data_IF_736742670841
#
_entry.id   IF_736742670841
#
_cell.length_a   1.000
_cell.length_b   1.000
_cell.length_c   1.000
_cell.angle_alpha   90.00
_cell.angle_beta   90.00
_cell.angle_gamma   90.00
#
_symmetry.space_group_name_H-M   'P 1'
#
loop_
_entity.id
_entity.type
_entity.pdbx_description
1 polymer ?
#
# COMPACT_ATOMS: atom_id res chain seq x y z
N UNK A 1 -28.22 -13.12 -6.80
CA UNK A 1 -28.34 -13.57 -5.68
C UNK A 1 -26.48 -13.54 -5.38
N UNK A 2 -26.00 -13.93 -6.44
CA UNK A 2 -24.08 -13.51 -6.15
C UNK A 2 -23.81 -12.47 -5.43
N UNK A 3 -24.16 -11.84 -6.10
CA UNK A 3 -23.68 -9.93 -5.51
C UNK A 3 -24.25 -9.70 -3.91
N UNK A 4 -25.16 -9.84 -3.70
CA UNK A 4 -25.79 -9.62 -2.44
C UNK A 4 -24.67 -10.82 -1.40
N UNK A 5 -24.96 -11.78 -1.92
CA UNK A 5 -23.99 -12.58 -0.76
C UNK A 5 -22.61 -11.85 -0.54
N UNK A 6 -21.65 -11.88 -1.70
CA UNK A 6 -20.64 -11.09 -1.63
C UNK A 6 -20.78 -9.93 -0.61
N UNK A 7 -22.14 -9.04 -0.99
CA UNK A 7 -21.73 -7.44 0.11
C UNK A 7 -22.10 -7.90 1.25
N UNK A 8 -22.78 -8.78 1.47
CA UNK A 8 -23.25 -9.28 3.27
C UNK A 8 -22.09 -9.66 3.96
N UNK A 9 -21.39 -10.62 2.76
CA UNK A 9 -20.05 -11.34 3.32
C UNK A 9 -18.67 -10.05 4.07
N UNK A 10 -18.93 -9.34 2.90
CA UNK A 10 -17.84 -7.85 2.90
C UNK A 10 -18.56 -7.18 4.34
N UNK A 11 -19.29 -6.94 4.74
CA UNK A 11 -20.20 -6.54 5.80
C UNK A 11 -20.24 -6.87 6.96
N UNK A 12 -19.95 -8.11 6.91
CA UNK A 12 -20.01 -9.40 8.05
C UNK A 12 -18.53 -9.36 8.31
N UNK A 13 -17.73 -9.54 7.38
CA UNK A 13 -16.10 -9.30 7.91
C UNK A 13 -15.59 -8.18 8.25
N UNK A 14 -16.28 -7.00 7.90
CA UNK A 14 -15.75 -5.66 8.80
C UNK A 14 -16.26 -5.66 9.99
N UNK A 15 -17.74 -6.33 10.18
CA UNK A 15 -18.51 -5.78 11.65
C UNK A 15 -17.74 -7.25 12.34
N UNK A 16 -16.85 -8.25 12.09
CA UNK A 16 -16.46 -9.20 12.80
C UNK A 16 -14.91 -8.62 13.40
N UNK A 17 -14.89 -8.13 11.87
CA UNK A 17 -12.98 -7.34 12.32
C UNK A 17 -13.18 -6.66 13.38
N UNK A 18 -14.22 -5.71 13.34
CA UNK A 18 -14.39 -4.18 14.45
C UNK A 18 -14.66 -5.16 15.63
N UNK A 19 -15.59 -6.16 15.89
CA UNK A 19 -16.00 -6.61 17.00
C UNK A 19 -14.51 -7.72 17.92
N UNK A 20 -14.16 -8.39 16.68
CA UNK A 20 -13.05 -9.36 17.70
C UNK A 20 -11.61 -8.69 17.49
N UNK A 21 -11.32 -7.34 17.12
CA UNK A 21 -10.18 -6.73 16.97
C UNK A 21 -8.81 -7.89 15.72
N UNK A 22 -9.59 -8.86 15.06
CA UNK A 22 -8.61 -9.14 14.47
C UNK A 22 -8.91 -9.09 12.61
N UNK A 23 -7.62 -9.39 12.16
CA UNK A 23 -7.43 -8.57 10.75
C UNK A 23 -8.93 -8.79 10.06
N UNK A 24 -9.38 -8.18 9.48
CA UNK A 24 -10.54 -8.21 8.52
C UNK A 24 -10.31 -9.09 7.10
N UNK A 25 -9.30 -8.80 7.10
CA UNK A 25 -8.88 -9.51 5.45
C UNK A 25 -9.03 -11.13 5.85
N UNK A 26 -8.45 -11.39 6.92
CA UNK A 26 -8.70 -13.11 7.75
C UNK A 26 -10.36 -13.31 7.09
N UNK A 27 -11.23 -12.85 7.65
CA UNK A 27 -12.78 -13.14 7.79
C UNK A 27 -13.05 -12.95 6.12
N UNK A 28 -12.45 -11.75 4.87
CA UNK A 28 -12.29 -11.87 3.93
C UNK A 28 -12.13 -13.14 2.82
N UNK A 29 -11.06 -13.68 3.33
CA UNK A 29 -10.28 -14.83 3.12
C UNK A 29 -11.22 -16.38 3.43
N UNK A 30 -11.72 -16.46 4.28
CA UNK A 30 -12.95 -17.73 5.14
C UNK A 30 -14.38 -17.26 4.18
N UNK A 31 -14.72 -16.20 4.10
CA UNK A 31 -15.67 -16.02 3.25
C UNK A 31 -15.48 -16.14 1.75
N UNK A 32 -14.58 -15.72 1.18
CA UNK A 32 -14.42 -15.62 -0.46
C UNK A 32 -14.56 -17.58 -0.71
N UNK A 33 -13.27 -18.04 0.69
CA UNK A 33 -13.21 -19.67 0.06
C UNK A 33 -14.78 -20.46 0.09
N UNK A 34 -15.48 -20.05 1.51
CA UNK A 34 -17.13 -20.70 1.50
C UNK A 34 -17.54 -20.51 0.48
N UNK A 35 -17.84 -19.19 0.07
CA UNK A 35 -18.50 -18.66 -1.23
C UNK A 35 -17.62 -19.17 -2.39
N UNK A 36 -16.92 -19.28 -3.02
CA UNK A 36 -16.22 -19.83 -4.22
C UNK A 36 -16.30 -21.38 -4.29
N UNK A 37 -16.11 -22.08 -2.91
CA UNK A 37 -16.33 -23.28 -3.35
C UNK A 37 -17.36 -24.02 -2.91
N UNK A 38 -18.59 -23.20 -2.20
CA UNK A 38 -20.33 -23.90 -1.67
C UNK A 38 -20.99 -23.23 -2.76
N UNK A 39 -21.09 -21.82 -3.34
CA UNK A 39 -22.06 -21.55 -3.55
C UNK A 39 -21.50 -21.23 -5.22
N UNK A 40 -20.36 -21.24 -5.39
CA UNK A 40 -19.85 -21.12 -6.92
C UNK A 40 -19.30 -22.68 -7.44
N UNK A 41 -19.38 -23.65 -6.85
CA UNK A 41 -18.86 -24.85 -6.94
C UNK A 41 -17.84 -25.02 -7.61
N UNK A 42 -16.66 -23.85 -7.58
CA UNK A 42 -15.27 -24.07 -7.77
C UNK A 42 -14.84 -24.89 -6.64
N UNK A 43 -13.49 -25.59 -7.55
CA UNK A 43 -12.58 -26.35 -6.71
C UNK A 43 -11.69 -25.03 -6.27
N UNK A 44 -11.19 -26.11 -4.98
CA UNK A 44 -10.07 -25.53 -3.88
C UNK A 44 -8.85 -24.72 -4.48
N UNK A 45 -8.20 -25.48 -5.48
CA UNK A 45 -7.35 -25.01 -6.19
C UNK A 45 -7.84 -24.09 -6.94
N UNK A 46 -8.78 -24.00 -7.91
CA UNK A 46 -8.96 -22.63 -8.58
C UNK A 46 -9.33 -21.16 -7.95
N UNK A 47 -10.48 -21.34 -6.35
CA UNK A 47 -10.46 -20.32 -5.61
C UNK A 47 -8.65 -20.02 -5.33
N UNK A 48 -8.12 -20.38 -5.10
CA UNK A 48 -6.64 -20.30 -4.35
C UNK A 48 -6.00 -20.04 -5.68
N UNK A 49 -6.26 -19.69 -7.10
CA UNK A 49 -5.79 -19.33 -7.71
C UNK A 49 -5.64 -18.05 -8.10
N UNK A 50 -7.13 -17.51 -7.34
CA UNK A 50 -7.38 -15.44 -7.74
C UNK A 50 -6.95 -14.97 -6.62
N UNK A 51 -6.00 -15.64 -5.91
CA UNK A 51 -5.53 -15.52 -5.07
C UNK A 51 -4.08 -14.13 -5.62
N UNK A 52 -3.72 -12.94 -5.33
CA UNK A 52 -3.10 -11.91 -5.51
C UNK A 52 -1.84 -12.32 -5.13
N UNK A 53 -1.11 -13.67 -5.78
CA UNK A 53 0.07 -14.30 -5.46
C UNK A 53 1.31 -13.54 -5.53
N UNK A 54 1.40 -12.42 -6.87
CA UNK A 54 2.18 -11.66 -7.14
C UNK A 54 2.37 -9.83 -6.58
N UNK A 55 1.04 -9.60 -5.80
CA UNK A 55 1.20 -8.59 -5.32
C UNK A 55 1.77 -8.87 -3.61
N UNK A 56 1.39 -10.15 -3.13
CA UNK A 56 1.39 -10.31 -1.68
C UNK A 56 3.22 -10.95 -1.83
N UNK A 57 4.03 -11.15 -2.73
CA UNK A 57 5.27 -11.46 -2.75
C UNK A 57 6.24 -9.70 -2.94
N UNK A 58 5.27 -9.20 -3.28
CA UNK A 58 5.93 -7.84 -3.61
C UNK A 58 5.85 -6.86 -2.44
N UNK A 59 4.71 -7.51 -1.51
CA UNK A 59 4.72 -6.43 -0.40
C UNK A 59 5.70 -7.18 0.56
N UNK A 60 5.57 -8.18 0.52
CA UNK A 60 6.74 -9.23 1.47
C UNK A 60 7.99 -8.77 1.14
N UNK A 61 8.53 -8.99 -0.23
CA UNK A 61 9.83 -8.60 -0.56
C UNK A 61 10.13 -7.24 -0.19
N UNK A 62 9.07 -6.38 0.02
CA UNK A 62 9.48 -4.58 0.08
C UNK A 62 9.81 -4.52 1.71
N UNK A 63 8.92 -5.55 2.34
CA UNK A 63 8.98 -5.15 4.12
C UNK A 63 9.98 -5.52 4.34
N UNK A 64 10.46 -6.64 3.84
CA UNK A 64 12.05 -7.08 4.39
C UNK A 64 12.77 -6.10 4.08
N UNK A 65 12.82 -6.10 2.99
CA UNK A 65 14.16 -5.01 2.45
C UNK A 65 14.11 -3.73 3.70
N UNK A 66 12.57 -3.11 4.12
CA UNK A 66 12.28 -2.41 5.16
C UNK A 66 13.26 -2.61 6.48
N UNK A 67 12.61 -3.25 6.59
CA UNK A 67 13.35 -4.03 7.82
C UNK A 67 14.91 -3.85 8.16
N UNK A 68 15.54 -4.44 7.38
CA UNK A 68 17.11 -4.03 6.77
C UNK A 68 17.10 -2.77 6.80
N UNK A 69 16.55 -1.60 6.17
CA UNK A 69 17.35 -0.38 6.03
C UNK A 69 16.74 0.56 7.30
N UNK A 70 15.84 -0.21 7.71
CA UNK A 70 15.55 0.84 9.54
C UNK A 70 16.25 -0.03 10.97
N UNK A 71 16.82 -1.17 10.32
CA UNK A 71 17.81 -1.43 11.63
C UNK A 71 19.56 -0.92 10.95
N UNK A 72 19.39 -0.81 9.96
CA UNK A 72 20.60 -0.22 9.66
C UNK A 72 20.76 1.27 9.26
N UNK A 73 19.74 1.74 10.08
CA UNK A 73 19.58 3.72 10.25
C UNK A 73 19.64 4.35 8.83
N UNK A 74 19.40 3.25 7.39
CA UNK A 74 19.10 3.71 6.08
C UNK A 74 18.25 4.77 5.84
N UNK A 75 16.90 4.03 6.68
CA UNK A 75 15.65 5.38 6.67
C UNK A 75 15.57 6.71 7.35
N UNK A 76 16.60 6.60 8.62
CA UNK A 76 16.87 8.05 8.87
C UNK A 76 17.52 8.90 8.38
N UNK A 77 18.70 8.38 7.31
CA UNK A 77 19.33 9.09 6.33
C UNK A 77 18.90 10.14 5.51
N UNK A 78 18.22 9.16 4.89
CA UNK A 78 17.07 9.19 3.46
C UNK A 78 16.29 10.74 4.03
N UNK A 79 15.47 10.31 4.89
CA UNK A 79 14.47 11.25 5.29
C UNK A 79 15.35 12.11 6.10
N UNK A 80 16.41 12.55 6.43
CA UNK A 80 17.51 13.18 6.89
C UNK A 80 17.34 14.14 5.92
N UNK A 81 18.51 13.82 4.10
CA UNK A 81 18.58 14.55 3.40
C UNK A 81 17.14 15.07 2.71
N UNK A 82 16.57 14.42 3.24
CA UNK A 82 14.95 15.22 1.94
C UNK A 82 14.67 16.30 3.04
N UNK A 83 15.08 16.10 4.34
CA UNK A 83 14.57 17.05 5.27
C UNK A 83 15.62 18.39 5.04
N UNK A 84 16.89 18.03 5.25
CA UNK A 84 17.60 19.00 5.05
C UNK A 84 17.62 19.73 3.08
N UNK A 85 17.09 19.38 2.39
CA UNK A 85 17.34 19.80 0.97
C UNK A 85 15.71 20.23 1.24
N UNK A 86 14.53 20.34 2.02
CA UNK A 86 13.53 21.32 2.47
C UNK A 86 13.71 22.16 3.07
N UNK A 87 14.80 22.09 3.52
CA UNK A 87 14.50 23.16 5.29
C UNK A 87 14.46 24.49 5.10
N UNK A 88 14.84 25.01 4.12
CA UNK A 88 14.26 26.65 3.82
C UNK A 88 12.92 26.74 3.41
N UNK A 89 12.31 25.42 3.07
CA UNK A 89 10.70 25.98 2.76
C UNK A 89 10.10 24.83 3.38
N UNK A 90 9.82 24.84 4.64
CA UNK A 90 9.31 23.22 5.30
C UNK A 90 7.73 22.70 4.66
N UNK A 91 6.74 23.81 4.16
CA UNK A 91 5.51 23.63 3.22
C UNK A 91 5.95 23.06 2.24
N UNK A 92 7.28 23.27 1.45
CA UNK A 92 7.53 22.07 -0.26
C UNK A 92 7.56 20.87 0.31
N UNK A 93 7.66 20.04 1.12
CA UNK A 93 8.16 18.83 2.18
C UNK A 93 6.91 17.58 1.59
N UNK A 94 5.68 17.91 1.49
CA UNK A 94 4.88 17.51 0.73
C UNK A 94 4.75 17.20 -0.89
N UNK A 95 4.92 18.14 -1.14
CA UNK A 95 5.44 18.75 -2.71
C UNK A 95 6.81 17.75 -2.95
N UNK A 96 7.81 17.57 -2.18
CA UNK A 96 9.04 16.73 -2.77
C UNK A 96 8.61 15.21 -2.48
N UNK A 97 7.77 14.58 -1.75
CA UNK A 97 7.16 13.67 -1.33
C UNK A 97 6.38 13.00 -2.64
N UNK A 98 5.60 14.29 -3.19
CA UNK A 98 4.40 13.60 -4.37
C UNK A 98 5.70 13.38 -5.41
N UNK A 99 6.68 14.59 -5.68
CA UNK A 99 7.60 14.35 -6.91
C UNK A 99 8.22 13.10 -6.98
N UNK A 100 8.69 12.75 -5.46
CA UNK A 100 9.99 10.99 -5.59
C UNK A 100 8.68 10.42 -6.02
N UNK A 101 7.41 10.13 -5.27
CA UNK A 101 6.15 9.06 -5.55
C UNK A 101 6.07 9.02 -7.06
N UNK A 102 5.74 9.96 -7.73
CA UNK A 102 5.79 10.67 -9.05
C UNK A 102 6.78 9.38 -9.97
N UNK A 103 7.99 10.13 -10.06
CA UNK A 103 8.72 10.01 -10.63
C UNK A 103 9.53 8.23 -10.45
N UNK A 104 9.24 7.66 -9.31
CA UNK A 104 9.43 6.27 -9.08
C UNK A 104 8.13 5.38 -9.70
N UNK A 105 7.21 6.03 -9.72
CA UNK A 105 5.32 5.35 -10.34
C UNK A 105 6.29 5.58 -12.16
N UNK A 106 6.81 6.78 -12.72
CA UNK A 106 6.90 7.00 -14.13
C UNK A 106 8.13 6.07 -14.40
N UNK A 107 9.26 5.60 -13.55
CA UNK A 107 10.04 4.67 -13.83
C UNK A 107 9.82 2.90 -13.98
N UNK A 108 8.53 2.98 -13.83
CA UNK A 108 8.01 1.25 -13.83
C UNK A 108 7.15 0.91 -12.45
N UNK A 109 7.40 1.18 -11.44
CA UNK A 109 7.24 0.83 -10.20
C UNK A 109 5.63 0.82 -10.04
N UNK A 110 5.29 -0.51 -9.68
CA UNK A 110 3.80 -0.26 -9.59
C UNK A 110 3.51 0.40 -8.26
N UNK A 111 2.02 0.80 -8.14
CA UNK A 111 1.40 1.87 -7.85
C UNK A 111 2.04 1.08 -5.97
N UNK A 112 1.08 -0.10 -5.83
CA UNK A 112 1.79 -0.96 -4.44
C UNK A 112 3.23 -0.70 -3.87
N UNK A 113 3.96 -1.05 -5.05
CA UNK A 113 5.13 -0.85 -4.97
C UNK A 113 5.69 0.68 -4.02
N UNK A 114 5.27 1.25 -4.86
CA UNK A 114 5.72 3.00 -4.82
C UNK A 114 5.27 3.42 -3.37
N UNK A 115 4.03 2.81 -2.73
CA UNK A 115 3.60 3.22 -1.58
C UNK A 115 4.49 1.99 -0.38
N UNK A 116 4.73 0.97 -0.72
CA UNK A 116 5.41 -0.07 0.44
C UNK A 116 6.43 0.92 0.67
N UNK A 117 7.04 1.29 -0.47
CA UNK A 117 8.44 2.15 -0.19
C UNK A 117 8.38 3.22 0.60
N UNK A 118 7.23 3.84 0.37
CA UNK A 118 7.39 5.51 0.92
C UNK A 118 6.80 5.64 1.71
N UNK A 119 6.21 4.87 2.30
CA UNK A 119 5.28 5.38 3.47
C UNK A 119 6.08 4.85 4.77
N UNK A 120 6.71 3.66 5.00
CA UNK A 120 7.58 4.14 5.79
C UNK A 120 8.82 5.45 6.35
N UNK A 121 9.19 6.31 5.20
CA UNK A 121 10.24 7.28 5.10
C UNK A 121 9.53 7.92 5.38
N UNK A 122 8.14 8.54 4.85
CA UNK A 122 6.97 9.33 5.08
C UNK A 122 6.50 9.54 6.29
N UNK A 123 6.58 8.45 6.98
CA UNK A 123 5.92 8.69 9.13
C UNK A 123 7.31 8.90 9.22
N UNK A 124 8.59 8.66 9.15
CA UNK A 124 9.72 8.96 9.91
C UNK A 124 9.84 10.85 9.71
N UNK A 125 9.07 11.41 8.18
CA UNK A 125 9.77 12.16 7.48
C UNK A 125 8.69 13.34 8.51
N UNK A 126 7.56 13.08 8.76
CA UNK A 126 6.41 13.67 9.30
C UNK A 126 6.42 13.44 10.80
N UNK A 127 7.13 12.72 11.61
CA UNK A 127 7.41 12.40 12.99
C UNK A 127 8.28 13.35 13.06
N UNK A 128 9.64 13.48 12.44
CA UNK A 128 10.87 14.66 12.33
C UNK A 128 10.56 16.08 12.29
N UNK A 129 9.52 16.42 10.96
CA UNK A 129 9.00 17.76 10.60
C UNK A 129 7.80 18.27 11.11
N UNK A 130 7.10 17.46 11.88
CA UNK A 130 6.09 17.69 12.66
C UNK A 130 5.16 17.96 11.56
N UNK A 131 4.82 17.47 10.67
CA UNK A 131 3.64 17.49 9.28
C UNK A 131 2.67 15.76 9.82
N UNK A 132 1.39 16.55 9.44
CA UNK A 132 0.67 15.64 9.64
C UNK A 132 0.64 14.39 8.53
N UNK A 133 0.67 13.24 9.26
CA UNK A 133 0.81 12.03 9.08
C UNK A 133 -0.01 11.61 7.67
N UNK A 134 -1.78 12.51 7.70
CA UNK A 134 -2.09 12.44 6.79
C UNK A 134 -2.46 13.26 5.50
N UNK A 135 -1.31 14.42 5.51
CA UNK A 135 -0.51 15.00 4.63
C UNK A 135 -0.17 14.21 3.46
N UNK A 136 1.38 13.41 4.85
CA UNK A 136 2.14 12.77 3.93
C UNK A 136 1.33 11.41 2.95
N UNK A 137 0.90 10.77 3.59
CA UNK A 137 0.10 9.59 2.97
C UNK A 137 -0.65 10.21 1.64
N UNK A 138 -1.08 11.17 1.92
CA UNK A 138 -2.11 11.67 0.33
C UNK A 138 -1.00 12.04 -0.56
N UNK A 139 0.52 12.98 -0.15
CA UNK A 139 0.83 13.31 -0.96
C UNK A 139 1.79 12.20 -1.80
N UNK A 140 2.14 11.25 -0.94
CA UNK A 140 2.61 9.90 -1.73
C UNK A 140 1.98 9.20 -2.86
N UNK A 141 0.53 8.96 -2.32
CA UNK A 141 -0.70 8.00 -2.67
C UNK A 141 -1.19 8.92 -3.73
N UNK A 142 -1.03 10.43 -4.08
CA UNK A 142 -1.62 10.87 -5.45
C UNK A 142 -0.43 10.91 -6.07
N UNK A 143 0.63 11.29 -5.73
CA UNK A 143 2.05 10.79 -6.62
C UNK A 143 2.44 9.94 -7.32
N UNK A 144 1.77 8.62 -6.63
CA UNK A 144 1.80 7.00 -7.10
C UNK A 144 0.55 6.96 -7.88
N UNK A 145 -0.69 7.62 -8.11
CA UNK A 145 -1.63 7.50 -8.86
C UNK A 145 -1.00 8.25 -10.22
N UNK A 146 -0.86 9.33 -9.91
CA UNK A 146 -0.20 10.17 -11.29
C UNK A 146 0.33 9.83 -12.16
N UNK A 147 1.75 9.53 -11.24
CA UNK A 147 2.97 8.30 -12.29
C UNK A 147 2.09 7.03 -12.82
N UNK A 148 1.41 6.34 -12.11
CA UNK A 148 1.09 5.12 -12.80
C UNK A 148 0.10 5.40 -13.97
N UNK A 149 -0.82 6.63 -14.40
CA UNK A 149 -1.41 6.92 -15.59
C UNK A 149 -0.22 7.29 -16.70
N UNK A 150 1.10 7.38 -16.48
CA UNK A 150 2.30 8.03 -17.76
C UNK A 150 1.84 6.65 -18.63
N UNK A 151 2.64 6.56 -19.76
CA UNK A 151 2.53 5.30 -20.79
C UNK A 151 3.32 4.12 -20.88
N UNK A 152 4.57 4.87 -19.71
CA UNK A 152 5.91 4.65 -19.44
C UNK A 152 5.22 3.45 -18.13
N UNK A 153 4.05 3.66 -17.36
CA UNK A 153 4.38 2.87 -16.39
C UNK A 153 3.07 1.57 -16.71
N UNK A 154 3.04 0.67 -15.44
CA UNK A 154 2.43 -0.70 -15.75
C UNK A 154 0.79 -0.88 -15.76
N UNK A 155 0.43 0.62 -15.66
CA UNK A 155 -1.01 1.29 -15.57
C UNK A 155 -1.45 1.94 -16.71
N UNK A 156 -0.30 2.25 -17.44
CA UNK A 156 -0.15 2.96 -18.58
C UNK A 156 0.17 2.62 -19.78
N UNK A 157 -0.43 0.97 -19.93
CA UNK A 157 -0.24 0.13 -21.17
C UNK A 157 -1.42 -0.92 -21.28
#
# INVERSE_FOLDING_TARGET
MLSVAIILAIALAIFLGYKTKINTGLFCIVFAYIIGCFVMGLKPKQVIGYWPTSTMFVILSVSLFYNFAAINGTLEKMSGALLYACRKFPGLLPYALLAVAVILSVMGATYFTVLAFLAPITLVICDESRMDKLTGAVAINCGALAGGNFPTSNLGV
#
